data_IF_863686750745
#
_entry.id   IF_863686750745
#
_cell.length_a   1.000
_cell.length_b   1.000
_cell.length_c   1.000
_cell.angle_alpha   90.00
_cell.angle_beta   90.00
_cell.angle_gamma   90.00
#
_symmetry.space_group_name_H-M   'P 1'
#
loop_
_entity.id
_entity.type
_entity.pdbx_description
1 polymer ?
#
# COMPACT_ATOMS: atom_id res chain seq x y z
N UNK A 1 13.48 13.61 -8.64
CA UNK A 1 12.71 13.43 -10.19
C UNK A 1 12.87 11.72 -9.96
N UNK A 2 14.02 11.13 -9.24
CA UNK A 2 14.44 9.44 -9.07
C UNK A 2 13.28 8.66 -7.85
N UNK A 3 13.37 9.68 -7.31
CA UNK A 3 12.40 8.80 -5.77
C UNK A 3 11.04 8.87 -6.19
N UNK A 4 10.23 9.59 -7.62
CA UNK A 4 9.17 10.15 -7.66
C UNK A 4 8.92 8.82 -8.91
N UNK A 5 9.92 9.06 -9.92
CA UNK A 5 10.01 7.99 -11.00
C UNK A 5 9.89 6.24 -10.50
N UNK A 6 10.82 6.06 -9.69
CA UNK A 6 10.90 4.73 -8.81
C UNK A 6 9.52 4.29 -8.30
N UNK A 7 9.17 5.40 -7.86
CA UNK A 7 7.25 5.44 -6.99
C UNK A 7 6.29 5.17 -8.22
N UNK A 8 6.44 5.59 -9.48
CA UNK A 8 5.07 5.35 -9.92
C UNK A 8 5.37 4.00 -10.82
N UNK A 9 6.79 3.70 -11.45
CA UNK A 9 7.44 2.53 -11.87
C UNK A 9 6.65 1.10 -10.65
N UNK A 10 7.23 1.01 -9.64
CA UNK A 10 6.46 0.65 -8.45
C UNK A 10 4.99 0.32 -8.14
N UNK A 11 4.41 1.51 -8.26
CA UNK A 11 2.66 1.33 -8.15
C UNK A 11 2.24 1.06 -9.37
N UNK A 12 2.64 0.99 -10.81
CA UNK A 12 1.88 0.34 -12.09
C UNK A 12 2.50 -0.91 -12.24
N UNK A 13 3.55 -1.07 -11.90
CA UNK A 13 4.08 -2.86 -12.09
C UNK A 13 3.38 -3.43 -10.74
N UNK A 14 2.89 -2.97 -9.57
CA UNK A 14 2.14 -3.69 -8.86
C UNK A 14 0.44 -3.89 -9.37
N UNK A 15 0.03 -3.17 -9.85
CA UNK A 15 -1.29 -2.72 -10.20
C UNK A 15 -1.10 -3.63 -11.88
N UNK A 16 -0.55 -3.75 -11.97
CA UNK A 16 -0.06 -4.57 -13.64
C UNK A 16 0.10 -6.04 -13.06
N UNK A 17 0.50 -6.37 -12.35
CA UNK A 17 0.56 -7.60 -11.90
C UNK A 17 -0.52 -8.19 -10.91
N UNK A 18 -1.88 -7.09 -10.22
CA UNK A 18 -2.44 -7.48 -9.94
C UNK A 18 -3.84 -7.75 -10.80
N UNK A 19 -3.96 -6.55 -11.91
CA UNK A 19 -4.81 -6.87 -13.06
C UNK A 19 -4.66 -8.53 -13.64
N UNK A 20 -3.27 -8.74 -14.04
CA UNK A 20 -2.89 -10.06 -14.67
C UNK A 20 -3.75 -11.35 -13.51
N UNK A 21 -3.38 -11.18 -12.40
CA UNK A 21 -3.76 -11.98 -11.47
C UNK A 21 -5.40 -12.32 -11.55
N UNK A 22 -6.39 -10.92 -11.59
CA UNK A 22 -7.37 -11.01 -11.24
C UNK A 22 -8.40 -11.05 -12.91
N UNK A 23 -7.55 -10.63 -13.76
CA UNK A 23 -8.31 -10.83 -14.91
C UNK A 23 -8.85 -9.37 -15.32
N UNK A 24 -8.46 -8.72 -15.41
CA UNK A 24 -9.26 -7.19 -15.59
C UNK A 24 -7.86 -6.55 -16.38
N UNK A 25 -8.41 -5.50 -17.44
CA UNK A 25 -7.20 -4.43 -18.06
C UNK A 25 -7.41 -3.11 -16.83
N UNK A 26 -6.05 -2.90 -16.93
CA UNK A 26 -5.71 -2.08 -16.05
C UNK A 26 -5.07 -0.37 -17.06
N UNK A 27 -5.64 0.32 -16.77
CA UNK A 27 -5.59 1.92 -17.18
C UNK A 27 -4.58 2.48 -16.77
N UNK A 28 -3.43 2.03 -17.28
CA UNK A 28 -1.70 3.00 -16.48
C UNK A 28 -2.02 4.40 -16.61
N UNK A 29 -3.04 5.23 -17.05
CA UNK A 29 -3.09 6.67 -17.31
C UNK A 29 -3.90 6.89 -15.99
N UNK A 30 -5.16 6.44 -15.98
CA UNK A 30 -6.05 6.63 -14.70
C UNK A 30 -5.31 6.32 -13.65
N UNK A 31 -4.38 5.67 -13.09
CA UNK A 31 -3.59 5.00 -12.27
C UNK A 31 -2.32 6.35 -11.88
N UNK A 32 -2.24 6.45 -12.76
CA UNK A 32 -0.59 8.01 -13.06
C UNK A 32 -1.61 9.03 -12.14
N UNK A 33 -2.72 9.52 -13.07
CA UNK A 33 -3.14 10.36 -12.61
C UNK A 33 -4.06 10.33 -11.24
N UNK A 34 -4.00 9.26 -10.40
CA UNK A 34 -4.93 8.96 -9.40
C UNK A 34 -3.86 9.64 -8.01
N UNK A 35 -2.51 8.87 -8.50
CA UNK A 35 -1.30 8.74 -7.87
C UNK A 35 -0.65 10.07 -7.59
N UNK A 36 -1.19 10.98 -9.14
CA UNK A 36 -0.68 12.10 -8.71
C UNK A 36 -1.06 13.14 -8.06
N UNK A 37 -2.83 12.64 -8.02
CA UNK A 37 -4.10 13.33 -7.13
C UNK A 37 -3.70 13.38 -6.15
N UNK A 38 -3.67 12.06 -5.93
CA UNK A 38 -3.37 11.63 -4.29
C UNK A 38 -2.11 12.43 -3.47
N UNK A 39 -0.97 12.17 -4.18
CA UNK A 39 0.47 13.20 -3.45
C UNK A 39 -0.29 14.49 -3.61
N UNK A 40 -0.87 15.52 -4.85
CA UNK A 40 -1.11 16.65 -4.61
C UNK A 40 -2.06 16.85 -3.56
N UNK A 41 -3.11 16.38 -2.82
CA UNK A 41 -3.95 16.65 -2.30
C UNK A 41 -3.22 16.31 -0.67
N UNK A 42 -2.41 15.14 -0.69
CA UNK A 42 -1.45 14.54 0.23
C UNK A 42 -0.56 15.68 0.86
N UNK A 43 -0.33 16.72 -0.14
CA UNK A 43 0.82 17.19 0.11
C UNK A 43 -0.03 19.10 0.86
N UNK A 44 -1.14 19.19 0.56
CA UNK A 44 -1.74 20.36 0.91
C UNK A 44 -2.23 20.16 2.99
N UNK A 45 -1.56 18.66 2.70
CA UNK A 45 -1.80 18.45 4.74
C UNK A 45 -0.49 17.76 5.25
N UNK A 46 0.63 17.91 4.24
CA UNK A 46 1.99 18.19 4.87
C UNK A 46 2.34 16.36 4.72
N UNK A 47 0.98 15.84 4.30
CA UNK A 47 1.39 14.15 4.32
C UNK A 47 2.91 13.88 3.03
N UNK A 48 3.03 12.54 3.59
CA UNK A 48 4.26 11.63 3.14
C UNK A 48 4.02 11.78 1.85
N UNK A 49 5.02 11.70 0.49
CA UNK A 49 4.55 10.80 -0.66
C UNK A 49 4.37 9.76 -0.87
N UNK A 50 2.93 9.35 -1.04
CA UNK A 50 2.13 7.70 -1.70
C UNK A 50 2.29 7.17 -2.47
N UNK A 51 2.59 6.00 -2.33
CA UNK A 51 3.18 4.91 -3.52
C UNK A 51 1.87 3.80 -3.25
N UNK A 52 2.08 3.24 -4.62
CA UNK A 52 1.52 1.49 -4.32
C UNK A 52 2.00 0.54 -3.54
N UNK A 53 1.45 -0.41 -2.92
CA UNK A 53 2.47 -1.29 -1.99
C UNK A 53 1.78 -2.79 -2.38
N UNK A 54 3.10 -3.43 -2.59
CA UNK A 54 2.31 -4.96 -2.96
C UNK A 54 1.68 -5.74 -1.91
N UNK A 55 2.22 -5.47 -0.53
CA UNK A 55 1.50 -6.18 0.33
C UNK A 55 0.30 -5.49 1.12
N UNK A 56 0.12 -4.19 0.83
CA UNK A 56 -1.57 -3.59 1.60
C UNK A 56 -2.63 -4.02 -0.33
N UNK A 57 -1.69 -4.36 -1.29
CA UNK A 57 -2.53 -4.53 -2.53
C UNK A 57 -3.17 -5.86 -2.30
N UNK A 58 -2.07 -6.34 -1.79
CA UNK A 58 -2.18 -8.29 -2.31
C UNK A 58 -3.31 -8.39 -0.92
N UNK A 59 -3.32 -8.09 0.15
CA UNK A 59 -4.30 -8.48 1.55
C UNK A 59 -5.62 -7.56 1.08
N UNK A 60 -5.29 -6.79 0.70
CA UNK A 60 -7.13 -6.11 0.06
C UNK A 60 -6.96 -6.72 -1.04
N UNK A 61 -6.61 -7.41 -2.11
CA UNK A 61 -6.87 -8.12 -2.95
C UNK A 61 -7.83 -10.37 -2.29
N UNK A 62 -6.75 -10.63 -1.31
CA UNK A 62 -6.90 -11.50 -0.55
C UNK A 62 -8.81 -11.32 0.23
N UNK A 63 -8.49 -10.36 0.56
CA UNK A 63 -9.82 -9.73 1.95
C UNK A 63 -11.17 -9.76 0.94
N UNK A 64 -11.14 -9.54 -0.45
CA UNK A 64 -12.13 -10.15 -1.49
C UNK A 64 -12.26 -8.66 -2.52
N UNK A 65 -11.37 -7.36 -2.00
CA UNK A 65 -11.76 -5.72 -2.34
C UNK A 65 -12.39 -6.06 -3.97
N UNK A 66 -13.33 -5.21 -4.44
CA UNK A 66 -13.20 -5.42 -6.07
C UNK A 66 -13.43 -4.05 -6.20
N UNK A 67 -13.67 -2.79 -5.48
CA UNK A 67 -13.62 -1.51 -5.54
C UNK A 67 -12.33 -0.66 -4.68
N UNK A 68 -12.09 0.83 -5.43
CA UNK A 68 -11.24 1.25 -4.54
C UNK A 68 -12.02 1.62 -3.15
N UNK A 69 -13.44 2.00 -3.02
CA UNK A 69 -14.29 2.09 -1.93
C UNK A 69 -13.61 1.37 -0.59
N UNK A 70 -13.03 0.32 -0.84
CA UNK A 70 -12.00 -0.87 0.77
C UNK A 70 -10.83 0.28 1.20
N UNK A 71 -9.74 1.05 0.02
CA UNK A 71 -9.05 2.42 0.44
C UNK A 71 -9.64 3.70 1.32
N UNK A 72 -10.75 3.87 0.79
CA UNK A 72 -11.18 4.86 1.59
C UNK A 72 -11.49 4.44 3.33
N UNK A 73 -12.35 3.08 3.13
CA UNK A 73 -12.85 2.66 4.73
C UNK A 73 -11.32 2.33 5.10
N UNK A 74 -10.29 2.42 4.90
CA UNK A 74 -9.27 2.01 5.02
C UNK A 74 -8.60 3.05 5.67
N UNK A 75 -8.59 4.12 4.93
CA UNK A 75 -7.76 5.78 5.28
C UNK A 75 -8.92 6.07 6.45
N UNK A 76 -10.45 6.11 6.86
CA UNK A 76 -11.31 6.53 8.02
C UNK A 76 -11.03 5.86 8.93
N UNK A 77 -10.80 4.19 9.04
CA UNK A 77 -10.62 3.64 10.12
C UNK A 77 -9.23 4.00 10.71
N UNK A 78 -8.12 3.89 9.78
CA UNK A 78 -6.85 5.09 10.45
C UNK A 78 -6.69 5.92 10.82
N UNK A 79 -7.56 7.09 10.35
CA UNK A 79 -8.00 8.40 11.16
C UNK A 79 -8.75 8.27 12.05
N UNK A 80 -9.77 7.65 12.57
CA UNK A 80 -10.30 7.47 13.54
C UNK A 80 -9.47 6.82 14.76
N UNK A 81 -8.76 5.43 14.01
CA UNK A 81 -7.76 5.10 15.05
C UNK A 81 -6.92 5.93 15.50
N UNK A 82 -6.39 6.85 15.12
CA UNK A 82 -5.41 7.38 15.37
C UNK A 82 -6.02 8.59 16.04
N UNK A 83 -7.26 9.13 16.12
CA UNK A 83 -8.03 10.47 16.60
C UNK A 83 -8.18 9.60 18.00
N UNK A 84 -8.90 8.73 17.85
CA UNK A 84 -9.13 7.61 19.51
C UNK A 84 -8.03 6.97 20.51
N UNK A 85 -7.16 6.05 19.55
CA UNK A 85 -6.11 5.22 20.09
C UNK A 85 -4.57 6.64 20.08
N UNK A 86 -4.74 7.33 19.61
CA UNK A 86 -3.05 8.55 20.09
C UNK A 86 -2.56 7.97 21.62
N UNK A 87 -3.34 8.28 22.93
CA UNK A 87 -2.74 8.15 23.71
C UNK A 87 -1.89 6.51 24.12
N UNK A 88 -2.95 5.73 23.55
CA UNK A 88 -2.19 4.35 23.61
C UNK A 88 -1.02 4.24 23.00
N UNK A 89 -0.77 4.51 21.85
CA UNK A 89 0.48 4.59 20.46
C UNK A 89 1.49 5.24 21.42
N UNK A 90 1.84 6.09 21.95
CA UNK A 90 2.55 7.37 23.03
C UNK A 90 3.81 5.96 23.58
N UNK A 91 2.98 4.90 24.22
CA UNK A 91 3.51 3.57 25.02
C UNK A 91 4.17 2.59 24.04
N UNK A 92 4.47 2.45 22.72
CA UNK A 92 4.47 1.62 22.16
C UNK A 92 5.83 1.81 22.43
N UNK A 93 6.33 0.44 22.90
CA UNK A 93 8.39 0.50 22.99
C UNK A 93 8.92 0.42 21.73
N UNK A 94 10.32 0.73 21.68
CA UNK A 94 10.71 1.12 19.87
C UNK A 94 11.43 0.07 19.90
N UNK A 95 11.36 -1.55 20.43
CA UNK A 95 11.20 -2.67 20.55
C UNK A 95 10.83 -3.56 19.50
N UNK A 96 9.05 -3.04 19.91
CA UNK A 96 7.97 -3.62 19.58
C UNK A 96 7.91 -3.40 17.66
N UNK A 97 8.32 -2.10 17.81
CA UNK A 97 8.35 -0.82 16.17
C UNK A 97 9.20 -1.76 15.10
N UNK A 98 10.58 -1.99 16.02
CA UNK A 98 11.32 -2.77 14.96
C UNK A 98 11.20 -4.75 15.04
N UNK A 99 10.56 -4.99 16.02
CA UNK A 99 10.00 -6.51 15.46
C UNK A 99 9.49 -6.39 14.22
N UNK A 100 8.14 -5.09 14.04
CA UNK A 100 7.31 -5.17 13.18
C UNK A 100 8.06 -4.57 11.71
N UNK A 101 9.07 -3.97 11.37
CA UNK A 101 9.93 -3.65 10.26
C UNK A 101 10.63 -4.70 10.42
N UNK A 102 11.29 -5.36 10.85
CA UNK A 102 12.11 -6.67 10.48
C UNK A 102 10.91 -7.74 9.61
N UNK A 103 10.05 -7.95 10.71
CA UNK A 103 9.30 -9.01 9.98
C UNK A 103 9.08 -8.81 8.61
N UNK A 104 8.70 -7.60 8.18
CA UNK A 104 8.09 -6.99 7.13
C UNK A 104 9.54 -7.16 6.30
N UNK A 105 10.45 -6.72 6.43
CA UNK A 105 11.60 -7.04 5.54
C UNK A 105 12.07 -8.57 5.04
N UNK A 106 11.52 -9.52 6.22
CA UNK A 106 12.11 -10.62 6.17
C UNK A 106 10.90 -11.73 5.17
N UNK A 107 9.64 -10.69 4.96
CA UNK A 107 9.10 -11.29 3.96
C UNK A 107 9.45 -10.91 2.51
N UNK A 108 9.61 -10.13 2.49
CA UNK A 108 10.80 -9.23 1.42
C UNK A 108 11.70 -10.17 0.78
N UNK A 109 12.21 -10.79 1.49
CA UNK A 109 13.84 -11.56 1.64
C UNK A 109 13.46 -13.23 1.32
N UNK A 110 12.51 -13.24 2.04
CA UNK A 110 12.28 -14.66 1.74
C UNK A 110 11.24 -14.88 1.08
N UNK A 111 10.36 -14.17 0.58
CA UNK A 111 9.41 -14.39 -0.85
C UNK A 111 9.82 -12.92 -1.68
N UNK A 112 10.73 -13.94 -2.86
CA UNK A 112 10.28 -13.37 -3.77
C UNK A 112 8.91 -13.94 -3.99
N UNK A 113 8.03 -13.40 -5.27
CA UNK A 113 6.93 -13.53 -5.71
C UNK A 113 7.12 -14.70 -6.95
N UNK A 114 7.21 -15.72 -6.31
CA UNK A 114 7.89 -17.14 -6.66
C UNK A 114 7.44 -18.31 -6.19
N UNK A 115 6.48 -18.97 -6.18
CA UNK A 115 6.01 -20.72 -5.84
C UNK A 115 4.60 -20.15 -4.67
N UNK A 116 3.67 -20.78 -4.91
CA UNK A 116 3.16 -22.18 -5.41
C UNK A 116 2.22 -22.04 -6.83
N UNK A 117 2.83 -21.77 -8.11
CA UNK A 117 2.20 -22.19 -8.97
C UNK A 117 1.97 -24.08 -8.81
N UNK A 118 2.40 -24.59 -7.86
CA UNK A 118 2.20 -26.25 -7.57
C UNK A 118 1.54 -26.13 -6.02
N UNK A 119 0.35 -26.07 -6.40
CA UNK A 119 -0.44 -27.38 -5.99
C UNK A 119 -1.87 -27.01 -6.31
#
# INVERSE_FOLDING_TARGET
MLITGVAILESVGIAKALAAKNGYELDSSQELFGLGLANILGSIFSAYPSTGSFSRSAVNNESGAKTGLAGVVAGIIMGCSLLFLTPLFEQIPQCALAAIVTSAVMGLIRGGIASPIIS
#
